data_IF_980310497761
#
_entry.id   IF_980310497761
#
_cell.length_a   1.000
_cell.length_b   1.000
_cell.length_c   1.000
_cell.angle_alpha   90.00
_cell.angle_beta   90.00
_cell.angle_gamma   90.00
#
_symmetry.space_group_name_H-M   'P 1'
#
loop_
_entity.id
_entity.type
_entity.pdbx_description
1 polymer ?
#
# COMPACT_ATOMS: atom_id res chain seq x y z
N UNK A 1 9.86 20.13 14.76
CA UNK A 1 9.46 20.05 13.61
C UNK A 1 10.45 19.99 13.01
N UNK A 2 10.78 18.93 12.04
CA UNK A 2 11.79 18.18 10.76
C UNK A 2 11.37 19.05 9.42
N UNK A 3 12.27 20.35 9.38
CA UNK A 3 12.17 20.90 8.48
C UNK A 3 12.41 20.07 7.01
N UNK A 4 11.91 20.29 5.76
CA UNK A 4 12.29 19.64 4.42
C UNK A 4 13.75 20.28 3.90
N UNK A 5 14.60 19.70 3.60
CA UNK A 5 16.00 20.54 2.80
C UNK A 5 15.16 21.22 1.40
N UNK A 6 15.84 22.21 0.85
CA UNK A 6 15.92 22.81 -0.50
C UNK A 6 15.76 21.52 -1.22
N UNK A 7 16.73 20.97 -1.05
CA UNK A 7 17.56 19.58 -2.05
C UNK A 7 16.36 18.43 -2.16
N UNK A 8 15.39 18.62 -1.35
CA UNK A 8 14.51 17.70 -1.13
C UNK A 8 12.53 18.20 -1.08
N UNK A 9 13.04 19.57 -1.77
CA UNK A 9 11.58 20.30 -2.66
C UNK A 9 10.49 19.54 -3.24
N UNK A 10 11.62 18.53 -4.45
CA UNK A 10 10.80 17.79 -5.12
C UNK A 10 9.96 16.49 -4.84
N UNK A 11 10.18 16.18 -3.60
CA UNK A 11 9.86 15.06 -2.98
C UNK A 11 9.08 15.70 -1.96
N UNK A 12 8.53 16.78 -1.72
CA UNK A 12 7.34 16.94 -0.47
C UNK A 12 6.21 16.93 -1.20
N UNK A 13 5.45 16.27 0.12
CA UNK A 13 3.77 16.10 -0.31
C UNK A 13 3.13 16.92 0.84
N UNK A 14 2.39 17.21 -0.27
CA UNK A 14 1.02 17.89 0.72
C UNK A 14 -0.40 17.39 1.04
N UNK A 15 -0.44 16.69 2.24
CA UNK A 15 -2.24 16.80 1.96
C UNK A 15 -2.67 16.95 3.61
N UNK A 16 -4.06 16.82 3.31
CA UNK A 16 -5.14 17.40 4.40
C UNK A 16 -4.96 16.20 6.09
N UNK A 17 -4.47 16.99 6.49
CA UNK A 17 -4.09 16.95 8.26
C UNK A 17 -4.95 16.01 9.06
N UNK A 18 -4.75 15.11 9.98
CA UNK A 18 -5.60 14.10 10.72
C UNK A 18 -6.57 15.33 11.35
N UNK A 19 -7.53 14.75 11.99
CA UNK A 19 -8.65 15.45 12.84
C UNK A 19 -8.60 16.29 14.19
N UNK A 20 -7.09 15.95 14.82
CA UNK A 20 -7.04 16.07 15.68
C UNK A 20 -5.52 17.06 15.42
N UNK A 21 -4.88 17.59 14.60
CA UNK A 21 -3.60 18.21 13.88
C UNK A 21 -4.35 19.30 13.88
N UNK A 22 -3.46 20.42 14.76
CA UNK A 22 -3.95 22.14 14.81
C UNK A 22 -3.93 22.95 13.29
N UNK A 23 -3.22 21.83 12.73
CA UNK A 23 -3.26 22.93 10.90
C UNK A 23 -3.53 22.18 10.43
N UNK A 24 -4.97 22.43 9.51
CA UNK A 24 -5.48 21.73 8.23
C UNK A 24 -4.81 21.15 7.49
N UNK A 25 -3.66 21.53 7.26
CA UNK A 25 -2.39 20.80 6.00
C UNK A 25 -0.69 20.13 6.86
N UNK A 26 -0.71 19.17 6.17
CA UNK A 26 0.68 18.42 6.79
C UNK A 26 1.17 18.01 5.82
N UNK A 27 2.41 19.02 5.83
CA UNK A 27 3.90 18.82 4.35
C UNK A 27 4.82 17.43 5.25
N UNK A 28 4.73 16.76 4.46
CA UNK A 28 6.28 15.86 4.82
C UNK A 28 6.60 15.30 3.54
N UNK A 29 8.08 14.30 3.82
CA UNK A 29 8.82 13.94 2.77
C UNK A 29 7.83 12.52 1.94
N UNK A 30 7.99 12.57 1.00
CA UNK A 30 7.59 11.83 0.17
C UNK A 30 8.60 10.11 0.88
N UNK A 31 8.22 9.51 1.40
CA UNK A 31 8.97 8.40 1.84
C UNK A 31 9.80 7.65 0.57
N UNK A 32 9.13 7.81 -0.37
CA UNK A 32 9.44 6.59 -1.59
C UNK A 32 8.65 7.15 -2.48
N UNK A 33 8.95 6.92 -4.26
CA UNK A 33 8.35 7.32 -5.55
C UNK A 33 6.72 7.05 -5.26
N UNK A 34 6.08 7.69 -6.03
CA UNK A 34 5.07 7.22 -6.13
C UNK A 34 5.07 6.50 -7.31
N UNK A 35 4.32 4.59 -7.12
CA UNK A 35 4.73 3.54 -7.67
C UNK A 35 6.05 2.87 -7.76
N UNK A 36 7.01 3.76 -7.05
CA UNK A 36 8.78 2.75 -6.91
C UNK A 36 8.13 1.75 -5.42
N UNK A 37 8.24 0.36 -5.73
CA UNK A 37 8.40 -0.71 -4.34
C UNK A 37 9.41 -0.16 -3.70
N UNK A 38 9.55 0.12 -2.22
CA UNK A 38 11.30 0.06 -1.37
C UNK A 38 12.30 -1.10 -1.43
N UNK A 39 12.87 -1.29 -1.58
CA UNK A 39 13.35 -2.58 -1.72
C UNK A 39 13.30 -3.81 -0.70
N UNK A 40 13.47 -3.17 0.38
CA UNK A 40 13.03 -3.81 1.62
C UNK A 40 11.60 -4.27 1.42
N UNK A 41 10.97 -3.59 0.93
CA UNK A 41 8.96 -3.93 1.14
C UNK A 41 9.03 -5.28 -0.38
N UNK A 42 10.17 -5.29 -1.06
CA UNK A 42 9.72 -6.44 -2.63
C UNK A 42 9.80 -7.67 -2.22
N UNK A 43 10.59 -8.14 -0.96
CA UNK A 43 10.25 -10.17 -0.83
C UNK A 43 8.77 -9.74 -0.05
N UNK A 44 7.73 -9.04 0.32
CA UNK A 44 6.49 -8.63 1.00
C UNK A 44 5.60 -9.00 -0.36
N UNK A 45 5.92 -8.26 -1.52
CA UNK A 45 5.13 -8.10 -2.32
C UNK A 45 4.45 -9.40 -3.09
N UNK A 46 3.28 -9.76 -3.66
CA UNK A 46 2.90 -10.29 -4.29
C UNK A 46 3.64 -10.86 -5.58
N UNK A 47 4.16 -11.53 -6.17
CA UNK A 47 4.71 -11.80 -7.33
C UNK A 47 3.75 -11.52 -8.28
N UNK A 48 3.78 -10.89 -9.32
CA UNK A 48 3.12 -11.22 -10.35
C UNK A 48 2.97 -12.79 -11.20
N UNK A 49 1.70 -12.87 -10.83
CA UNK A 49 1.41 -14.69 -11.48
C UNK A 49 1.94 -15.49 -10.72
N UNK A 50 1.93 -14.99 -8.94
CA UNK A 50 1.72 -16.23 -7.82
C UNK A 50 0.24 -16.54 -7.44
N UNK A 51 0.06 -17.54 -7.12
CA UNK A 51 -1.45 -17.97 -5.85
C UNK A 51 -2.22 -16.79 -5.62
N UNK A 52 -1.88 -15.61 -4.94
CA UNK A 52 -2.60 -14.57 -4.58
C UNK A 52 -3.34 -13.68 -5.94
N UNK A 53 -2.21 -13.55 -7.45
CA UNK A 53 -2.85 -13.03 -7.88
C UNK A 53 -4.01 -13.74 -8.82
N UNK A 54 -3.85 -15.27 -8.81
CA UNK A 54 -4.99 -15.68 -9.50
C UNK A 54 -5.50 -15.80 -8.16
N UNK A 55 -5.80 -15.78 -6.97
CA UNK A 55 -6.62 -15.64 -5.79
C UNK A 55 -7.57 -14.22 -6.63
N UNK A 56 -6.94 -13.15 -6.72
CA UNK A 56 -7.39 -11.77 -6.48
C UNK A 56 -8.31 -12.44 -7.80
N UNK A 57 -8.14 -12.78 -9.04
CA UNK A 57 -8.82 -13.02 -10.04
C UNK A 57 -10.13 -13.36 -10.05
N UNK A 58 -9.69 -14.58 -9.20
CA UNK A 58 -11.43 -15.64 -9.13
C UNK A 58 -12.28 -14.31 -7.71
N UNK A 59 -11.93 -13.55 -6.96
CA UNK A 59 -12.26 -12.86 -6.15
C UNK A 59 -13.08 -11.27 -6.25
N UNK A 60 -12.39 -11.23 -8.00
CA UNK A 60 -12.45 -9.64 -8.23
C UNK A 60 -14.14 -9.39 -8.44
N UNK A 61 -14.89 -10.37 -7.69
CA UNK A 61 -16.24 -9.76 -8.32
C UNK A 61 -16.89 -9.80 -6.98
N UNK A 62 -16.20 -10.31 -6.02
CA UNK A 62 -16.30 -9.73 -4.89
C UNK A 62 -16.09 -8.24 -3.88
N UNK A 63 -17.24 -7.84 -3.10
CA UNK A 63 -16.07 -6.46 -2.23
C UNK A 63 -16.34 -7.00 -0.87
N UNK A 64 -15.90 -6.03 -0.09
CA UNK A 64 -15.88 -5.23 1.37
C UNK A 64 -15.28 -6.99 2.01
N UNK A 65 -16.02 -6.98 3.25
CA UNK A 65 -15.17 -8.37 4.09
C UNK A 65 -15.63 -9.77 3.40
N UNK A 66 -16.52 -9.80 2.67
CA UNK A 66 -16.58 -11.51 1.64
C UNK A 66 -15.08 -11.63 0.37
N UNK A 67 -14.70 -10.27 -0.18
CA UNK A 67 -13.66 -10.47 -0.99
C UNK A 67 -12.59 -10.84 -0.29
N UNK A 68 -12.22 -10.45 1.03
CA UNK A 68 -11.35 -10.32 2.01
C UNK A 68 -11.25 -12.00 2.13
N UNK A 69 -12.11 -12.58 2.88
CA UNK A 69 -12.61 -14.02 3.53
C UNK A 69 -12.34 -14.79 2.12
N UNK A 70 -13.15 -14.55 0.85
CA UNK A 70 -12.42 -15.70 -0.22
C UNK A 70 -11.27 -15.51 -0.84
N UNK A 71 -10.26 -14.22 -0.62
CA UNK A 71 -9.21 -14.33 -1.06
C UNK A 71 -8.29 -15.33 0.03
N UNK A 72 -8.29 -15.25 1.70
CA UNK A 72 -7.90 -16.03 2.04
C UNK A 72 -8.26 -17.09 2.19
N UNK A 73 -9.12 -17.57 2.08
CA UNK A 73 -9.64 -19.01 1.32
C UNK A 73 -9.04 -19.74 0.46
N UNK A 74 -8.83 -18.69 -0.28
CA UNK A 74 -8.26 -19.20 -1.69
C UNK A 74 -7.02 -19.66 -1.66
N UNK A 75 -5.90 -18.26 -1.06
CA UNK A 75 -4.50 -18.37 -0.64
C UNK A 75 -4.55 -19.80 0.00
N UNK A 76 -5.01 -19.70 1.11
CA UNK A 76 -4.49 -20.64 2.15
C UNK A 76 -5.28 -22.09 1.40
N UNK A 77 -5.72 -22.40 0.26
CA UNK A 77 -6.00 -23.32 -0.50
C UNK A 77 -5.14 -23.67 -1.30
N UNK A 78 -4.65 -23.02 -1.88
CA UNK A 78 -3.64 -23.02 -2.59
C UNK A 78 -2.26 -23.08 -2.38
N UNK A 79 -2.05 -22.68 -1.41
CA UNK A 79 -1.03 -22.84 -0.36
C UNK A 79 -0.41 -23.64 0.07
N UNK A 80 -1.48 -24.67 0.59
CA UNK A 80 -1.67 -26.20 1.54
C UNK A 80 -0.49 -27.14 0.91
N UNK A 81 0.20 -27.38 1.88
CA UNK A 81 1.55 -28.03 2.54
C UNK A 81 3.04 -27.60 1.87
#
# INVERSE_FOLDING_TARGET
MAGIRISEIGRAIVYRSVPWAHSPISLKRESFPKGAVPPHLRPYLFKKGGIPAQCAAETANLKGAARVTAMNACVSAKKGH
#
